data_IF_473674497316
#
_entry.id   IF_473674497316
#
_cell.length_a   1.000
_cell.length_b   1.000
_cell.length_c   1.000
_cell.angle_alpha   90.00
_cell.angle_beta   90.00
_cell.angle_gamma   90.00
#
_symmetry.space_group_name_H-M   'P 1'
#
loop_
_entity.id
_entity.type
_entity.pdbx_description
1 polymer ?
#
# COMPACT_ATOMS: atom_id res chain seq x y z
N UNK A 1 49.85 -41.79 -13.85
CA UNK A 1 49.98 -42.09 -12.72
C UNK A 1 49.63 -41.76 -11.50
N UNK A 2 48.84 -42.27 -10.47
CA UNK A 2 48.78 -41.81 -9.05
C UNK A 2 47.91 -40.30 -8.94
N UNK A 3 46.85 -40.53 -7.87
CA UNK A 3 46.45 -41.27 -6.88
C UNK A 3 44.59 -41.09 -6.70
N UNK A 4 44.12 -42.01 -6.24
CA UNK A 4 42.64 -42.12 -5.90
C UNK A 4 42.64 -41.57 -4.50
N UNK A 5 41.43 -40.82 -4.10
CA UNK A 5 40.88 -40.19 -2.58
C UNK A 5 39.73 -40.24 -2.39
N UNK A 6 39.23 -41.23 -2.29
CA UNK A 6 37.66 -41.46 -1.75
C UNK A 6 37.60 -40.61 -0.56
N UNK A 7 36.81 -39.85 0.29
CA UNK A 7 36.35 -40.26 1.63
C UNK A 7 34.70 -39.45 1.73
N UNK A 8 33.93 -39.98 2.39
CA UNK A 8 32.96 -40.28 2.87
C UNK A 8 31.65 -39.12 3.02
N UNK A 9 30.97 -39.68 2.65
CA UNK A 9 29.47 -39.60 2.87
C UNK A 9 28.73 -39.77 4.49
N UNK A 10 27.99 -38.52 5.03
CA UNK A 10 27.80 -38.59 6.07
C UNK A 10 26.42 -38.45 6.73
N UNK A 11 25.66 -39.41 6.55
CA UNK A 11 23.87 -39.26 6.86
C UNK A 11 23.88 -39.17 8.32
N UNK A 12 22.69 -38.15 8.50
CA UNK A 12 22.91 -38.68 10.06
C UNK A 12 20.83 -38.45 9.81
N UNK A 13 20.49 -39.86 10.27
CA UNK A 13 19.54 -40.22 10.64
C UNK A 13 19.12 -40.26 11.71
N UNK A 14 17.96 -39.42 12.54
CA UNK A 14 17.78 -39.72 13.81
C UNK A 14 16.19 -40.10 13.37
N UNK A 15 16.29 -41.40 14.08
CA UNK A 15 15.21 -42.41 14.40
C UNK A 15 14.84 -42.75 15.71
N UNK A 16 14.17 -42.29 16.80
CA UNK A 16 13.56 -42.61 18.57
C UNK A 16 12.24 -42.80 18.14
N UNK A 17 11.60 -44.09 18.96
CA UNK A 17 10.06 -44.84 18.64
C UNK A 17 9.65 -44.81 20.29
N UNK A 18 8.32 -44.42 19.95
CA UNK A 18 7.52 -44.79 20.65
C UNK A 18 7.15 -44.65 22.44
N UNK A 19 6.07 -44.30 22.84
CA UNK A 19 5.47 -44.60 23.73
C UNK A 19 3.55 -44.10 23.40
N UNK A 20 2.92 -45.78 23.21
CA UNK A 20 1.62 -45.36 23.15
C UNK A 20 0.33 -45.28 24.42
N UNK A 21 -0.19 -44.98 24.43
CA UNK A 21 -1.56 -45.46 25.11
C UNK A 21 -2.70 -44.48 24.32
N UNK A 22 -3.44 -45.63 24.03
CA UNK A 22 -4.62 -45.84 24.05
C UNK A 22 -5.60 -45.54 25.27
N UNK A 23 -6.91 -45.05 25.50
CA UNK A 23 -7.91 -45.97 25.94
C UNK A 23 -9.29 -44.67 25.53
N UNK A 24 -10.17 -44.59 24.21
CA UNK A 24 -11.60 -45.21 24.60
C UNK A 24 -12.48 -44.68 25.74
N UNK A 25 -13.53 -43.96 25.11
CA UNK A 25 -14.91 -44.04 25.57
C UNK A 25 -15.81 -42.95 26.29
N UNK A 26 -16.85 -42.01 25.25
CA UNK A 26 -17.81 -42.39 25.05
C UNK A 26 -19.33 -41.81 26.81
N UNK A 27 -19.72 -40.51 25.88
CA UNK A 27 -20.93 -40.31 26.18
C UNK A 27 -21.30 -39.12 26.75
N UNK A 28 -22.63 -38.43 25.54
CA UNK A 28 -23.20 -37.74 25.74
C UNK A 28 -24.53 -37.97 26.67
N UNK A 29 -25.57 -37.10 26.78
CA UNK A 29 -25.66 -35.86 26.79
C UNK A 29 -26.63 -35.14 28.84
N UNK A 30 -26.76 -34.20 29.00
CA UNK A 30 -27.59 -34.15 29.76
C UNK A 30 -28.00 -32.50 29.67
N UNK A 31 -29.22 -32.13 29.41
CA UNK A 31 -29.77 -31.08 29.65
C UNK A 31 -30.48 -30.95 30.89
N UNK A 32 -29.94 -29.29 31.26
CA UNK A 32 -30.96 -28.92 32.12
C UNK A 32 -31.19 -27.25 31.88
N UNK A 33 -32.71 -27.06 31.91
CA UNK A 33 -32.99 -25.48 31.51
C UNK A 33 -33.11 -24.74 33.01
N UNK A 34 -32.66 -23.90 33.63
CA UNK A 34 -33.00 -22.84 34.01
C UNK A 34 -32.76 -21.68 33.70
N UNK A 35 -34.23 -21.06 33.47
CA UNK A 35 -34.53 -19.73 33.20
C UNK A 35 -34.12 -18.60 34.44
N UNK A 36 -33.68 -17.38 34.29
CA UNK A 36 -33.45 -16.45 34.77
C UNK A 36 -33.43 -15.45 33.82
N UNK A 37 -33.89 -14.21 33.68
CA UNK A 37 -34.19 -13.34 33.40
C UNK A 37 -33.37 -12.51 34.07
N UNK A 38 -32.44 -11.53 33.32
CA UNK A 38 -32.19 -10.48 33.73
C UNK A 38 -31.29 -9.62 32.45
N UNK A 39 -31.44 -8.55 31.78
CA UNK A 39 -30.49 -7.35 31.13
C UNK A 39 -28.86 -7.89 31.39
N UNK A 40 -28.41 -7.73 30.28
CA UNK A 40 -27.65 -7.04 30.14
C UNK A 40 -26.80 -7.18 28.54
N UNK A 41 -27.61 -7.34 27.47
CA UNK A 41 -26.83 -7.52 26.51
C UNK A 41 -25.36 -6.99 25.98
N UNK A 42 -24.32 -7.15 26.72
CA UNK A 42 -23.55 -6.79 25.98
C UNK A 42 -22.88 -7.47 24.94
N UNK A 43 -23.18 -6.44 23.72
CA UNK A 43 -22.50 -7.14 22.46
C UNK A 43 -21.05 -7.78 22.22
N UNK A 44 -21.12 -9.38 22.67
CA UNK A 44 -20.10 -9.50 22.28
C UNK A 44 -19.91 -9.59 20.90
N UNK A 45 -18.57 -8.58 20.15
CA UNK A 45 -18.33 -8.75 19.11
C UNK A 45 -17.79 -9.90 18.68
N UNK A 46 -18.31 -10.85 17.78
CA UNK A 46 -18.09 -12.08 17.11
C UNK A 46 -16.50 -11.73 16.72
N UNK A 47 -15.19 -12.46 17.67
CA UNK A 47 -14.08 -11.98 16.46
C UNK A 47 -14.06 -12.72 15.28
N UNK A 48 -14.31 -11.94 14.28
CA UNK A 48 -14.52 -12.31 12.43
C UNK A 48 -12.87 -12.62 12.81
N UNK A 49 -12.21 -13.99 12.34
CA UNK A 49 -11.40 -14.28 11.48
C UNK A 49 -10.77 -13.67 10.38
N UNK A 50 -11.01 -12.65 10.35
CA UNK A 50 -10.41 -11.62 8.98
C UNK A 50 -9.09 -11.05 10.18
N UNK A 51 -7.98 -11.05 8.69
CA UNK A 51 -6.67 -10.42 9.10
C UNK A 51 -7.14 -9.32 9.39
N UNK A 52 -6.79 -8.52 10.64
CA UNK A 52 -6.81 -7.26 11.21
C UNK A 52 -6.08 -6.89 10.19
N UNK A 53 -7.30 -5.55 10.16
CA UNK A 53 -7.00 -4.66 8.49
C UNK A 53 -6.00 -3.73 9.31
N UNK A 54 -4.74 -3.49 8.59
CA UNK A 54 -3.38 -3.02 8.60
C UNK A 54 -3.46 -1.55 8.26
N UNK A 55 -4.32 -1.03 7.73
CA UNK A 55 -4.49 -0.03 6.77
C UNK A 55 -5.96 0.77 7.67
N UNK A 56 -6.31 0.28 9.02
CA UNK A 56 -7.24 1.05 9.74
C UNK A 56 -6.62 1.97 10.43
N UNK A 57 -7.64 3.53 10.92
CA UNK A 57 -7.36 4.29 10.97
C UNK A 57 -7.60 4.74 12.89
N UNK A 58 -6.47 5.27 13.27
CA UNK A 58 -7.05 5.88 14.92
C UNK A 58 -7.27 7.02 14.84
N UNK A 59 -8.48 7.93 15.65
CA UNK A 59 -8.92 9.21 15.90
C UNK A 59 -8.18 9.67 16.37
N UNK A 60 -6.75 10.38 16.63
CA UNK A 60 -5.93 11.38 17.46
C UNK A 60 -6.37 12.30 18.53
N UNK A 61 -5.99 12.45 19.82
CA UNK A 61 -6.47 13.68 20.47
C UNK A 61 -6.91 15.09 19.15
N UNK A 62 -6.26 15.31 18.57
CA UNK A 62 -6.32 16.25 17.97
C UNK A 62 -7.45 16.35 16.63
N UNK A 63 -7.91 14.89 16.59
CA UNK A 63 -9.66 14.75 15.34
C UNK A 63 -9.44 14.23 14.03
N UNK A 64 -7.63 13.88 14.21
CA UNK A 64 -7.14 13.49 12.90
C UNK A 64 -7.43 11.63 12.54
N UNK A 65 -7.53 10.95 11.54
CA UNK A 65 -7.76 10.05 11.48
C UNK A 65 -6.04 9.53 10.65
N UNK A 66 -5.51 8.89 11.93
CA UNK A 66 -3.99 8.00 11.98
C UNK A 66 -3.53 6.98 11.54
N UNK A 67 -3.37 6.27 10.41
CA UNK A 67 -3.13 5.11 9.92
C UNK A 67 -2.49 4.43 11.04
N UNK A 68 -2.77 3.08 11.38
CA UNK A 68 -1.60 2.00 12.38
C UNK A 68 -0.46 1.47 11.43
N UNK A 69 -0.54 1.37 10.09
CA UNK A 69 1.12 0.74 9.64
C UNK A 69 1.89 1.80 9.83
N UNK A 70 3.12 1.23 8.73
CA UNK A 70 5.07 2.13 9.23
C UNK A 70 4.57 3.45 7.82
N UNK A 71 4.98 4.79 8.02
CA UNK A 71 5.03 5.60 6.86
C UNK A 71 6.29 4.96 6.06
N UNK A 72 6.75 5.51 4.36
CA UNK A 72 7.71 5.03 4.04
C UNK A 72 9.06 6.13 5.20
N UNK A 73 10.16 5.28 4.95
CA UNK A 73 11.18 6.40 5.51
C UNK A 73 12.31 7.24 4.75
N UNK A 74 11.71 6.98 3.45
CA UNK A 74 12.03 7.99 2.31
C UNK A 74 11.61 8.26 1.00
N UNK A 75 11.56 9.61 0.69
CA UNK A 75 10.52 10.04 -0.58
C UNK A 75 11.24 10.87 -1.38
N UNK A 76 10.59 11.17 -2.54
CA UNK A 76 10.61 12.23 -3.26
C UNK A 76 10.39 13.28 -2.77
N UNK A 77 11.10 14.41 -2.30
CA UNK A 77 11.21 15.68 -2.54
C UNK A 77 10.41 16.54 -3.22
N UNK A 78 9.13 16.99 -3.33
CA UNK A 78 8.38 17.56 -4.23
C UNK A 78 9.18 18.44 -5.40
N UNK A 79 8.61 18.67 -6.42
CA UNK A 79 9.65 19.18 -7.50
C UNK A 79 10.69 19.45 -7.65
N UNK A 80 11.53 18.58 -7.52
CA UNK A 80 13.06 18.16 -7.37
C UNK A 80 13.41 16.69 -7.58
N UNK A 81 14.92 16.17 -7.90
CA UNK A 81 15.11 15.34 -8.13
C UNK A 81 16.06 14.72 -7.13
N UNK A 82 15.54 15.22 -5.83
CA UNK A 82 16.31 14.92 -4.61
C UNK A 82 15.37 13.81 -3.88
N UNK A 83 15.72 12.32 -3.61
CA UNK A 83 14.92 11.24 -2.39
C UNK A 83 15.85 11.89 -1.56
N UNK A 84 15.23 12.29 -0.18
CA UNK A 84 15.20 12.68 1.29
C UNK A 84 14.58 11.50 1.78
N UNK A 85 15.46 11.42 3.38
CA UNK A 85 14.78 10.93 4.80
C UNK A 85 13.67 11.95 4.94
N UNK A 86 12.74 11.55 6.51
CA UNK A 86 12.08 11.90 7.01
C UNK A 86 12.41 13.06 7.42
N UNK A 87 13.32 13.38 8.03
CA UNK A 87 14.04 14.65 8.25
C UNK A 87 14.92 15.59 7.41
N UNK A 88 14.50 14.98 6.02
CA UNK A 88 14.47 16.33 4.74
C UNK A 88 16.06 16.10 4.19
N UNK A 89 16.77 15.09 4.84
CA UNK A 89 18.49 15.50 4.37
C UNK A 89 18.41 14.75 3.22
N UNK A 90 19.24 14.64 1.85
CA UNK A 90 19.11 14.47 0.86
C UNK A 90 19.98 13.05 0.65
N UNK A 91 19.28 11.67 0.42
CA UNK A 91 20.49 10.82 0.34
C UNK A 91 20.82 10.46 -1.42
N UNK A 92 20.13 10.48 -2.09
CA UNK A 92 20.59 10.37 -3.74
C UNK A 92 19.35 10.89 -4.56
N UNK A 93 19.98 10.70 -5.77
CA UNK A 93 19.07 11.77 -7.15
C UNK A 93 18.06 10.49 -7.35
N UNK A 94 16.70 11.23 -7.81
CA UNK A 94 15.68 10.44 -8.40
C UNK A 94 16.12 9.33 -9.72
N UNK A 95 17.47 9.68 -10.35
CA UNK A 95 17.84 9.02 -11.52
C UNK A 95 18.18 7.76 -11.06
N UNK A 96 18.69 7.61 -9.72
CA UNK A 96 19.14 6.16 -9.04
C UNK A 96 18.47 5.88 -8.15
N UNK A 97 16.97 6.29 -8.05
CA UNK A 97 15.75 6.00 -7.05
C UNK A 97 14.98 4.38 -6.91
N UNK A 98 15.08 3.31 -6.61
CA UNK A 98 14.49 2.05 -7.36
C UNK A 98 13.88 1.39 -6.11
N UNK A 99 12.68 1.53 -6.22
CA UNK A 99 11.81 0.79 -4.81
C UNK A 99 12.11 -0.83 -4.48
N UNK A 100 11.82 -0.83 -3.25
CA UNK A 100 11.99 -2.20 -2.92
C UNK A 100 11.60 -2.65 -1.71
N UNK A 101 10.89 -4.07 -1.36
CA UNK A 101 9.97 -4.70 -0.21
C UNK A 101 10.77 -4.35 0.78
N UNK A 102 10.08 -4.58 1.65
CA UNK A 102 10.71 -5.12 3.47
C UNK A 102 11.51 -6.13 3.53
N UNK A 103 11.87 -6.63 1.87
CA UNK A 103 12.64 -7.86 2.33
C UNK A 103 13.74 -7.38 1.21
N UNK A 104 13.91 -6.28 1.15
CA UNK A 104 14.94 -5.79 0.47
C UNK A 104 15.23 -6.40 -1.28
N UNK A 105 13.66 -7.29 -1.36
CA UNK A 105 14.04 -7.26 -3.19
C UNK A 105 13.09 -6.02 -4.07
N UNK A 106 13.82 -5.97 -5.34
CA UNK A 106 13.15 -5.01 -6.15
C UNK A 106 11.93 -5.18 -6.71
N UNK A 107 10.68 -4.31 -6.09
CA UNK A 107 9.55 -4.23 -6.96
C UNK A 107 9.76 -4.09 -8.69
N UNK A 108 8.69 -5.37 -8.53
CA UNK A 108 8.57 -5.47 -9.85
C UNK A 108 7.54 -4.79 -10.31
N UNK A 109 8.05 -3.96 -11.25
CA UNK A 109 6.97 -2.72 -12.66
C UNK A 109 5.14 -3.56 -12.32
N UNK A 110 4.29 -3.29 -11.88
CA UNK A 110 2.81 -3.33 -11.96
C UNK A 110 1.80 -2.72 -11.46
N UNK A 111 0.69 -2.60 -11.09
CA UNK A 111 -0.27 -1.72 -11.16
C UNK A 111 -0.57 -1.70 -9.49
N UNK A 112 0.05 -2.53 -8.93
CA UNK A 112 0.19 -2.31 -7.29
C UNK A 112 0.34 -1.50 -6.15
N UNK A 113 -0.36 -1.02 -5.52
CA UNK A 113 0.37 0.48 -4.96
C UNK A 113 1.37 -0.14 -3.73
N UNK A 114 1.76 1.22 -3.25
CA UNK A 114 2.69 0.85 -2.21
C UNK A 114 2.35 0.63 -0.63
N UNK A 115 3.32 -0.49 -0.09
CA UNK A 115 3.12 -0.97 1.12
C UNK A 115 4.12 -0.07 1.84
N UNK A 116 3.22 -0.58 3.31
CA UNK A 116 4.10 -0.90 4.61
C UNK A 116 5.27 -1.52 4.36
N UNK A 117 6.43 -1.13 4.38
CA UNK A 117 8.36 -1.02 4.57
C UNK A 117 8.96 -0.90 3.20
N UNK A 118 7.53 -0.83 2.23
CA UNK A 118 8.55 -0.77 0.58
C UNK A 118 9.61 0.98 1.05
N UNK A 119 10.42 0.98 0.41
CA UNK A 119 11.63 1.38 0.63
C UNK A 119 12.27 2.00 -0.78
N UNK A 120 12.76 3.34 -0.76
CA UNK A 120 13.67 3.59 -1.69
C UNK A 120 15.35 3.47 -1.57
N UNK A 121 15.98 2.91 -2.55
CA UNK A 121 17.08 2.51 -2.61
C UNK A 121 17.97 3.30 -3.80
N UNK A 122 19.48 3.68 -3.35
CA UNK A 122 20.03 3.84 -4.69
C UNK A 122 20.75 2.76 -5.20
N UNK A 123 20.41 2.55 -6.48
CA UNK A 123 20.46 1.65 -7.61
C UNK A 123 20.64 1.87 -8.99
N UNK A 124 21.41 1.80 -9.78
CA UNK A 124 21.60 1.84 -11.45
C UNK A 124 20.19 1.52 -11.95
N UNK A 125 19.71 2.61 -12.68
CA UNK A 125 18.24 2.16 -13.55
C UNK A 125 19.09 1.86 -14.92
N UNK A 126 20.22 1.65 -15.39
CA UNK A 126 20.72 1.69 -16.60
C UNK A 126 20.27 0.36 -17.30
N UNK A 127 19.89 -0.78 -16.83
CA UNK A 127 19.67 -2.04 -17.35
C UNK A 127 18.24 -1.80 -17.32
N UNK A 128 17.48 -1.07 -16.65
CA UNK A 128 15.98 -0.76 -16.72
C UNK A 128 15.35 -0.45 -17.77
N UNK A 129 14.33 -1.17 -18.70
CA UNK A 129 13.58 -0.54 -19.31
C UNK A 129 12.81 0.89 -19.06
N UNK A 130 12.64 1.86 -20.12
CA UNK A 130 11.46 2.99 -20.08
C UNK A 130 10.45 2.52 -19.01
N UNK A 131 9.44 1.95 -18.88
CA UNK A 131 8.45 1.75 -18.26
C UNK A 131 8.79 1.43 -16.78
N UNK A 132 10.12 0.31 -16.28
CA UNK A 132 10.25 -0.22 -15.14
C UNK A 132 11.41 1.51 -14.23
N UNK A 133 11.62 2.08 -15.00
CA UNK A 133 12.40 3.57 -14.93
C UNK A 133 11.22 4.60 -14.03
N UNK A 134 10.11 4.47 -15.39
CA UNK A 134 8.62 5.24 -14.90
C UNK A 134 7.87 4.85 -13.42
N UNK A 135 8.30 3.23 -13.23
CA UNK A 135 7.45 2.98 -12.21
C UNK A 135 8.05 3.15 -11.17
N UNK A 136 9.71 3.27 -11.47
CA UNK A 136 10.25 3.48 -9.53
C UNK A 136 10.17 4.90 -9.40
N UNK A 137 9.97 5.98 -10.37
CA UNK A 137 9.58 7.34 -10.26
C UNK A 137 7.99 7.20 -10.13
N UNK A 138 6.76 6.70 -10.50
CA UNK A 138 5.49 6.45 -9.72
C UNK A 138 5.70 6.35 -8.21
N UNK A 139 6.45 5.05 -8.14
CA UNK A 139 6.85 4.80 -6.64
C UNK A 139 7.46 5.78 -5.68
N UNK A 140 8.50 6.39 -6.22
CA UNK A 140 8.96 7.78 -5.54
C UNK A 140 8.10 9.47 -5.27
N UNK A 141 7.28 9.33 -6.29
CA UNK A 141 6.42 10.22 -6.00
C UNK A 141 5.44 9.95 -5.29
N UNK A 142 4.79 8.74 -5.45
CA UNK A 142 3.38 8.35 -4.19
C UNK A 142 4.13 7.80 -3.20
N UNK A 143 5.18 7.76 -2.73
CA UNK A 143 5.47 7.47 -1.04
C UNK A 143 5.37 9.02 -0.30
N UNK A 144 6.24 10.03 -0.40
CA UNK A 144 5.36 10.81 -0.05
C UNK A 144 3.75 11.82 0.17
N UNK A 145 3.64 11.26 -1.12
CA UNK A 145 1.80 11.72 -1.12
C UNK A 145 0.66 10.56 0.27
N UNK A 146 1.62 9.46 -0.03
CA UNK A 146 0.52 8.26 0.90
C UNK A 146 0.92 8.71 2.74
N UNK A 147 2.77 8.80 3.02
CA UNK A 147 2.75 9.41 4.04
C UNK A 147 2.42 10.67 4.59
N UNK A 148 1.76 12.06 3.99
CA UNK A 148 1.08 12.87 3.66
C UNK A 148 -0.18 12.55 4.63
N UNK A 149 -1.32 12.28 3.99
CA UNK A 149 -2.53 11.44 4.11
C UNK A 149 -2.50 10.72 5.46
N UNK A 150 -1.62 9.77 5.60
CA UNK A 150 -2.01 9.09 6.47
C UNK A 150 -0.95 9.16 7.77
N UNK A 151 -0.17 9.98 8.01
CA UNK A 151 0.98 10.26 9.25
C UNK A 151 0.99 11.64 9.44
N UNK A 152 1.03 12.58 8.38
CA UNK A 152 1.84 14.01 8.51
C UNK A 152 0.69 14.73 8.45
N UNK A 153 -0.94 14.61 8.66
CA UNK A 153 -2.08 15.16 7.68
C UNK A 153 -2.30 16.52 9.03
N UNK A 154 -1.87 16.55 10.26
CA UNK A 154 -1.38 17.06 11.08
C UNK A 154 -1.06 18.56 10.90
N UNK A 155 -0.21 18.32 10.48
CA UNK A 155 1.27 19.54 10.31
C UNK A 155 0.71 19.92 9.12
N UNK A 156 0.67 19.19 8.04
CA UNK A 156 0.89 19.61 6.36
C UNK A 156 -0.33 20.47 6.19
N UNK A 157 0.28 21.71 5.55
CA UNK A 157 -0.42 23.09 4.91
C UNK A 157 -0.54 22.58 3.92
N UNK A 158 -1.76 23.26 2.51
CA UNK A 158 -2.14 23.15 1.90
C UNK A 158 -1.02 23.44 0.42
N UNK A 159 -0.36 24.21 0.89
CA UNK A 159 0.79 25.03 -0.31
C UNK A 159 1.83 23.21 -0.20
N UNK A 160 2.00 22.88 0.83
CA UNK A 160 3.09 21.67 0.61
C UNK A 160 2.30 20.37 0.45
N UNK A 161 0.67 20.45 0.19
CA UNK A 161 -0.31 19.69 0.00
C UNK A 161 0.23 19.73 -1.82
N UNK A 162 -0.14 20.72 -2.41
CA UNK A 162 -0.06 20.88 -3.65
C UNK A 162 1.48 21.33 -3.99
N UNK A 163 2.34 20.89 -3.24
CA UNK A 163 3.86 20.66 -4.22
C UNK A 163 3.89 19.34 -4.04
N UNK A 164 3.66 18.26 -2.80
CA UNK A 164 3.62 16.72 -3.65
C UNK A 164 2.32 16.38 -4.16
N UNK A 165 1.34 16.91 -4.29
CA UNK A 165 0.64 15.86 -5.52
C UNK A 165 0.54 17.36 -6.96
N UNK A 166 1.59 17.80 -6.84
CA UNK A 166 2.83 18.38 -8.39
C UNK A 166 2.68 17.68 -9.77
N UNK A 167 2.99 16.38 -9.83
CA UNK A 167 2.65 15.66 -10.80
C UNK A 167 1.66 14.85 -10.97
N UNK A 168 0.43 14.77 -10.29
CA UNK A 168 -0.75 14.13 -10.49
C UNK A 168 -1.16 15.44 -11.33
N UNK A 169 -1.55 16.66 -10.50
CA UNK A 169 -2.15 17.83 -11.36
C UNK A 169 -1.54 17.98 -12.79
N UNK A 170 -0.33 18.28 -13.02
CA UNK A 170 0.56 18.35 -13.80
C UNK A 170 -0.23 17.33 -15.41
N UNK A 171 -0.75 16.30 -15.10
CA UNK A 171 -1.62 15.21 -15.69
C UNK A 171 -3.48 15.19 -15.49
N UNK A 172 -3.61 16.34 -14.53
CA UNK A 172 -4.89 16.18 -14.53
C UNK A 172 -5.76 14.92 -13.65
N UNK A 173 -4.55 14.16 -13.42
CA UNK A 173 -5.17 12.99 -12.54
C UNK A 173 -5.87 13.03 -11.21
N UNK A 174 -6.89 12.27 -10.83
CA UNK A 174 -7.94 13.02 -9.86
C UNK A 174 -8.08 14.17 -9.66
N UNK A 175 -8.74 15.46 -10.19
CA UNK A 175 -8.64 16.47 -9.88
C UNK A 175 -10.25 16.86 -9.96
N UNK A 176 -10.89 16.10 -9.49
CA UNK A 176 -12.20 16.27 -9.11
C UNK A 176 -12.87 15.31 -8.28
N UNK A 177 -13.58 16.18 -7.17
CA UNK A 177 -14.58 15.61 -6.30
C UNK A 177 -16.11 14.96 -6.74
N UNK A 178 -16.27 13.68 -6.42
CA UNK A 178 -17.68 13.91 -5.97
C UNK A 178 -18.65 12.82 -5.53
N UNK A 179 -18.96 13.63 -4.01
CA UNK A 179 -19.78 12.81 -2.91
C UNK A 179 -21.30 12.69 -2.86
N UNK A 180 -21.26 12.99 -3.96
CA UNK A 180 -23.65 12.75 -4.22
C UNK A 180 -23.85 11.54 -4.46
N UNK A 181 -22.59 10.62 -4.92
CA UNK A 181 -23.17 8.91 -5.34
C UNK A 181 -24.41 8.38 -4.28
N UNK A 182 -25.07 7.49 -4.94
CA UNK A 182 -26.49 6.95 -4.36
C UNK A 182 -25.59 6.04 -3.14
N UNK A 183 -24.21 5.33 -3.33
CA UNK A 183 -23.65 4.32 -2.05
C UNK A 183 -22.35 4.85 -2.40
N UNK A 184 -21.27 4.27 -1.19
CA UNK A 184 -20.13 5.10 -0.79
C UNK A 184 -19.03 4.93 -1.99
N UNK A 185 -19.34 3.54 -3.05
CA UNK A 185 -18.36 3.16 -4.09
C UNK A 185 -18.83 4.38 -5.47
N UNK A 186 -19.80 4.84 -5.44
CA UNK A 186 -20.13 5.50 -5.99
C UNK A 186 -19.27 7.41 -6.38
N UNK A 187 -18.81 7.34 -4.71
CA UNK A 187 -18.16 8.78 -4.14
C UNK A 187 -16.41 8.55 -4.54
N UNK A 188 -15.70 9.40 -5.24
CA UNK A 188 -14.64 9.83 -4.83
C UNK A 188 -14.02 10.89 -4.76
N UNK A 189 -12.78 10.95 -4.50
CA UNK A 189 -12.05 12.26 -4.00
C UNK A 189 -10.77 12.37 -5.18
N UNK A 190 -11.30 13.73 -5.54
CA UNK A 190 -9.59 14.50 -5.80
C UNK A 190 -9.02 15.05 -5.16
N UNK A 191 -7.81 15.54 -5.35
CA UNK A 191 -6.33 15.92 -4.71
C UNK A 191 -6.87 16.96 -3.41
N UNK A 192 -8.00 17.91 -3.94
CA UNK A 192 -8.44 18.69 -2.73
C UNK A 192 -9.22 18.28 -1.94
N UNK A 193 -10.12 17.19 -2.43
CA UNK A 193 -11.28 16.74 -1.63
C UNK A 193 -10.94 15.66 -0.70
N UNK A 194 -9.56 14.78 -0.89
CA UNK A 194 -9.25 13.68 -0.21
C UNK A 194 -8.63 14.53 0.68
N UNK A 195 -7.62 15.96 0.74
CA UNK A 195 -6.88 16.51 1.53
C UNK A 195 -8.08 17.17 2.28
N UNK A 196 -9.09 17.59 2.11
CA UNK A 196 -10.16 18.51 2.99
C UNK A 196 -10.56 17.51 4.22
N UNK A 197 -11.07 16.11 3.13
CA UNK A 197 -11.46 15.13 4.04
C UNK A 197 -10.33 14.61 5.16
N UNK A 198 -9.36 14.32 4.74
CA UNK A 198 -8.25 14.03 6.00
C UNK A 198 -7.66 15.62 6.93
N UNK A 199 -8.18 16.70 6.46
CA UNK A 199 -8.03 17.62 7.08
C UNK A 199 -8.96 17.67 8.37
N UNK A 200 -10.61 17.09 8.08
CA UNK A 200 -11.40 17.21 9.01
C UNK A 200 -12.73 15.95 8.67
N UNK A 201 -11.68 14.20 9.03
CA UNK A 201 -12.67 13.46 9.14
C UNK A 201 -13.85 13.50 9.93
N UNK A 202 -14.07 14.39 10.93
CA UNK A 202 -15.37 14.58 11.67
C UNK A 202 -15.85 13.26 12.60
N UNK A 203 -14.51 12.74 13.16
CA UNK A 203 -14.29 11.35 13.57
C UNK A 203 -14.95 10.24 13.36
N UNK A 204 -15.07 9.99 11.82
CA UNK A 204 -14.92 8.80 11.23
C UNK A 204 -13.37 8.47 10.69
N UNK A 205 -13.76 7.17 10.65
CA UNK A 205 -12.37 6.10 9.92
C UNK A 205 -12.45 6.97 8.68
N UNK A 206 -11.44 7.27 7.64
CA UNK A 206 -11.13 7.60 6.54
C UNK A 206 -10.66 6.38 5.15
N UNK A 207 -10.42 5.91 5.80
CA UNK A 207 -8.98 4.61 5.67
C UNK A 207 -9.71 4.56 3.97
N UNK A 208 -11.09 3.96 3.47
CA UNK A 208 -11.31 3.17 2.62
C UNK A 208 -11.10 4.47 1.22
N UNK A 209 -11.56 6.07 1.91
CA UNK A 209 -11.29 7.13 1.09
C UNK A 209 -10.41 7.56 0.75
N UNK A 210 -9.33 7.23 1.39
CA UNK A 210 -7.89 7.56 1.53
C UNK A 210 -6.98 6.08 0.80
N UNK A 211 -7.01 4.87 0.79
CA UNK A 211 -6.82 4.34 0.01
C UNK A 211 -7.24 4.00 -1.23
N UNK A 212 -8.41 4.23 -1.45
CA UNK A 212 -8.96 4.45 -2.77
C UNK A 212 -8.53 5.30 -3.43
N UNK A 213 -8.09 6.51 -2.75
CA UNK A 213 -7.35 7.37 -3.78
C UNK A 213 -5.89 7.62 -3.84
N UNK A 214 -5.13 6.93 -3.42
CA UNK A 214 -3.51 6.62 -3.50
C UNK A 214 -3.39 5.11 -4.35
N UNK A 215 -4.62 4.55 -4.45
CA UNK A 215 -4.27 3.30 -5.64
C UNK A 215 -4.27 3.54 -6.69
N UNK A 216 -5.90 4.46 -7.11
CA UNK A 216 -6.33 5.20 -8.05
C UNK A 216 -5.25 5.74 -8.38
N UNK A 217 -4.69 7.05 -7.67
CA UNK A 217 -3.64 8.02 -8.06
C UNK A 217 -2.97 7.26 -8.82
N UNK A 218 -1.89 6.22 -7.96
CA UNK A 218 -1.11 5.39 -8.20
C UNK A 218 -1.04 5.10 -9.99
N UNK A 219 -2.00 4.36 -10.28
CA UNK A 219 -2.51 3.37 -11.14
C UNK A 219 -2.76 4.48 -12.56
N UNK A 220 -3.04 5.62 -12.34
CA UNK A 220 -3.50 6.56 -13.15
C UNK A 220 -2.22 7.12 -13.48
N UNK A 221 -1.43 7.57 -12.29
CA UNK A 221 -0.36 7.85 -12.87
C UNK A 221 0.85 7.41 -13.85
N UNK A 222 1.00 5.53 -13.55
CA UNK A 222 1.19 4.48 -14.56
C UNK A 222 0.71 4.71 -15.62
N UNK A 223 -0.34 4.83 -16.06
CA UNK A 223 -0.74 4.71 -17.38
C UNK A 223 -0.75 5.87 -17.96
N UNK A 224 -0.19 7.03 -17.21
CA UNK A 224 0.33 8.20 -17.96
C UNK A 224 1.58 8.40 -18.44
N UNK A 225 2.89 7.62 -18.18
CA UNK A 225 4.10 7.58 -17.88
C UNK A 225 4.53 6.74 -18.64
N UNK A 226 3.62 5.57 -18.74
CA UNK A 226 4.23 4.11 -18.95
C UNK A 226 3.50 3.78 -20.67
N UNK A 227 4.39 3.12 -21.52
CA UNK A 227 3.84 2.53 -22.70
C UNK A 227 2.38 1.92 -22.97
N UNK A 228 2.08 1.74 -24.17
CA UNK A 228 0.73 0.70 -24.27
C UNK A 228 0.70 -0.62 -24.03
N UNK A 229 1.94 -0.44 -24.26
CA UNK A 229 1.92 -2.17 -23.71
C UNK A 229 2.14 -2.61 -22.10
N UNK A 230 2.68 -1.87 -21.58
CA UNK A 230 2.63 -1.48 -20.35
C UNK A 230 1.25 -1.35 -19.40
N UNK A 231 0.18 -0.63 -20.06
CA UNK A 231 -0.95 -0.10 -19.70
C UNK A 231 -2.53 -1.60 -20.05
N UNK A 232 -1.66 -2.23 -21.18
CA UNK A 232 -2.51 -3.58 -21.36
C UNK A 232 -2.14 -4.32 -20.22
N UNK A 233 -0.99 -4.41 -19.60
CA UNK A 233 -0.42 -5.63 -18.30
C UNK A 233 -1.56 -4.95 -17.34
N UNK A 234 -1.49 -3.38 -16.84
CA UNK A 234 -2.29 -3.05 -15.90
C UNK A 234 -3.57 -3.27 -16.16
N UNK A 235 -4.11 -3.45 -17.08
CA UNK A 235 -5.28 -3.78 -17.17
C UNK A 235 -5.69 -5.46 -17.04
N UNK A 236 -5.19 -5.94 -18.03
CA UNK A 236 -5.28 -7.48 -17.88
C UNK A 236 -4.75 -8.07 -16.36
N UNK A 237 -3.82 -7.12 -15.08
CA UNK A 237 -3.82 -7.62 -14.07
C UNK A 237 -4.47 -6.94 -12.88
N UNK A 238 -4.97 -6.35 -13.41
CA UNK A 238 -6.45 -5.27 -12.70
C UNK A 238 -7.44 -6.50 -12.11
N UNK A 239 -7.12 -6.46 -10.30
CA UNK A 239 -8.14 -7.16 -9.53
C UNK A 239 -9.54 -7.20 -9.72
N UNK A 240 -10.01 -5.65 -9.83
CA UNK A 240 -11.28 -5.60 -10.50
C UNK A 240 -11.97 -5.74 -11.67
N UNK A 241 -10.80 -6.00 -12.39
CA UNK A 241 -11.35 -6.33 -13.97
C UNK A 241 -12.01 -5.23 -14.71
N UNK A 242 -11.16 -4.30 -14.07
CA UNK A 242 -11.51 -2.99 -15.64
C UNK A 242 -10.51 -2.96 -15.96
N UNK A 243 -10.78 -1.79 -16.72
CA UNK A 243 -9.47 -0.62 -17.63
C UNK A 243 -8.84 0.32 -16.74
N UNK A 244 -8.19 0.46 -15.74
CA UNK A 244 -7.72 1.42 -15.10
C UNK A 244 -7.67 3.08 -16.29
N UNK A 245 -6.88 2.35 -17.13
CA UNK A 245 -6.42 3.18 -17.87
C UNK A 245 -7.14 4.04 -18.57
N UNK A 246 -7.92 3.33 -18.96
CA UNK A 246 -9.69 4.20 -19.88
C UNK A 246 -10.24 4.58 -18.97
N UNK A 247 -10.45 4.45 -17.05
CA UNK A 247 -11.39 5.05 -16.38
C UNK A 247 -10.68 6.41 -16.12
N UNK A 248 -9.07 6.59 -16.28
CA UNK A 248 -7.92 7.70 -15.75
C UNK A 248 -8.40 8.68 -17.08
N UNK A 249 -9.15 8.41 -17.74
CA UNK A 249 -9.63 9.29 -18.87
C UNK A 249 -8.77 10.38 -19.56
N UNK A 250 -7.22 9.55 -19.91
CA UNK A 250 -6.32 9.95 -20.34
C UNK A 250 -5.83 10.58 -21.63
N UNK A 251 -6.35 12.50 -22.29
CA UNK A 251 -6.71 12.96 -23.29
C UNK A 251 -5.41 12.45 -23.98
N UNK A 252 -4.06 12.95 -23.15
CA UNK A 252 -3.09 12.60 -23.56
C UNK A 252 -1.86 12.31 -22.74
N UNK A 253 -0.89 11.02 -22.88
CA UNK A 253 0.28 10.89 -22.03
C UNK A 253 0.99 11.79 -21.97
N UNK A 254 1.35 12.04 -20.70
CA UNK A 254 2.87 13.10 -20.41
C UNK A 254 3.67 12.34 -19.77
N UNK A 255 4.90 11.69 -20.32
CA UNK A 255 5.68 11.21 -19.45
C UNK A 255 6.75 11.92 -18.44
N UNK A 256 7.24 11.73 -17.64
CA UNK A 256 8.43 11.73 -16.89
C UNK A 256 9.48 12.62 -17.94
N UNK A 257 9.92 13.65 -17.11
CA UNK A 257 11.41 13.87 -18.18
C UNK A 257 12.15 13.54 -16.94
N UNK A 258 13.43 12.63 -18.05
CA UNK A 258 14.81 12.14 -17.48
C UNK A 258 15.78 13.39 -17.55
#
# INVERSE_FOLDING_TARGET
>A
MGKFGVKNLFIILFLIIILSCKNDSINNPEKKNINVSDSNKSVIQQKSNRPQDRYSCVINASGYCIFTGNPHQTGLKPKSNEIIDREGIYLFSLREAVAINSAGKILEARGTPSFDGDELIKYSKENMSNDEKAFHQVMATMFPIRNALMYNIEELKKEEWNDLVFELSKRKIKNKTFTQGRTPKDNYYGTLGIFDLAKNPNGKDIHHEVMKFLEESSIYLLCHVTSEEFNQMLKDSHPEQHDPCKDAIIDKKIPFEY
#
